data_IF_936082566592
#
_entry.id   IF_936082566592
#
_cell.length_a   1.000
_cell.length_b   1.000
_cell.length_c   1.000
_cell.angle_alpha   90.00
_cell.angle_beta   90.00
_cell.angle_gamma   90.00
#
_symmetry.space_group_name_H-M   'P 1'
#
loop_
_entity.id
_entity.type
_entity.pdbx_description
1 polymer ?
#
# COMPACT_ATOMS: atom_id res chain seq x y z
N UNK A 1 34.78 -5.47 -21.69
CA UNK A 1 34.25 -4.00 -20.66
C UNK A 1 33.20 -3.89 -21.61
N UNK A 2 32.20 -4.47 -21.19
CA UNK A 2 30.99 -4.58 -21.61
C UNK A 2 30.29 -3.42 -20.86
N UNK A 3 30.01 -2.10 -21.31
CA UNK A 3 29.24 -0.90 -21.26
C UNK A 3 28.20 -1.35 -20.45
N UNK A 4 27.45 -0.78 -19.18
CA UNK A 4 26.34 -0.82 -18.21
C UNK A 4 25.39 -0.96 -19.61
N UNK A 5 24.04 -1.57 -20.34
CA UNK A 5 23.21 -0.97 -20.90
C UNK A 5 22.46 -0.61 -19.87
N UNK A 6 22.23 0.75 -19.90
CA UNK A 6 20.69 1.18 -19.42
C UNK A 6 19.40 0.54 -19.58
N UNK A 7 18.64 0.19 -19.02
CA UNK A 7 17.62 -0.68 -19.56
C UNK A 7 16.61 0.26 -19.20
N UNK A 8 16.21 1.27 -19.71
CA UNK A 8 15.42 2.30 -19.58
C UNK A 8 14.12 1.70 -19.34
N UNK A 9 13.96 0.77 -20.23
CA UNK A 9 12.41 0.06 -20.14
C UNK A 9 12.06 -0.48 -17.95
N UNK A 10 13.13 -1.48 -17.62
CA UNK A 10 13.21 -1.33 -16.47
C UNK A 10 13.18 -0.32 -15.37
N UNK A 11 13.89 0.70 -15.96
CA UNK A 11 13.82 2.04 -14.90
C UNK A 11 12.41 2.87 -14.62
N UNK A 12 11.68 2.25 -16.35
CA UNK A 12 10.14 2.80 -16.38
C UNK A 12 9.40 1.61 -15.50
N UNK A 13 9.31 0.33 -15.22
CA UNK A 13 9.01 -0.22 -14.28
C UNK A 13 8.64 -0.28 -13.40
N UNK A 14 10.02 0.04 -12.61
CA UNK A 14 10.26 0.37 -11.14
C UNK A 14 9.61 1.87 -10.77
N UNK A 15 9.92 2.67 -11.71
CA UNK A 15 9.32 3.70 -11.30
C UNK A 15 7.81 3.46 -11.30
N UNK A 16 6.98 2.83 -12.09
CA UNK A 16 5.19 2.65 -12.24
C UNK A 16 4.98 1.79 -10.73
N UNK A 17 6.05 0.90 -10.37
CA UNK A 17 5.67 0.13 -9.59
C UNK A 17 5.69 1.01 -8.02
N UNK A 18 6.37 2.03 -8.07
CA UNK A 18 6.65 3.19 -7.03
C UNK A 18 5.34 3.71 -7.07
N UNK A 19 4.94 4.59 -7.99
CA UNK A 19 4.00 5.14 -8.62
C UNK A 19 2.27 4.07 -8.03
N UNK A 20 2.17 3.08 -8.25
CA UNK A 20 1.52 2.17 -7.71
C UNK A 20 1.27 1.61 -6.31
N UNK A 21 2.85 1.56 -5.42
CA UNK A 21 2.80 1.46 -4.21
C UNK A 21 1.81 3.07 -3.79
N UNK A 22 2.49 4.69 -4.19
CA UNK A 22 1.92 5.32 -3.85
C UNK A 22 0.29 5.44 -3.71
N UNK A 23 -0.28 4.97 -4.98
CA UNK A 23 -1.61 5.01 -5.13
C UNK A 23 -2.38 4.20 -4.13
N UNK A 24 -1.48 3.42 -4.31
CA UNK A 24 -2.68 2.18 -2.74
C UNK A 24 -2.60 2.83 -1.68
N UNK A 25 -1.21 3.19 -0.95
CA UNK A 25 -1.42 4.26 -0.19
C UNK A 25 -2.94 5.18 0.25
N UNK A 26 -2.46 6.18 -1.05
CA UNK A 26 -3.97 7.16 -1.22
C UNK A 26 -4.61 6.90 -1.47
N UNK A 27 -5.06 5.72 -1.77
CA UNK A 27 -6.81 5.51 -2.91
C UNK A 27 -7.86 5.71 -1.86
N UNK A 28 -7.84 5.63 -0.22
CA UNK A 28 -8.82 5.77 0.03
C UNK A 28 -9.38 7.03 0.52
N UNK A 29 -8.14 7.97 0.37
CA UNK A 29 -8.48 9.64 0.31
C UNK A 29 -9.13 10.09 -0.55
N UNK A 30 -9.53 9.16 -1.40
CA UNK A 30 -9.64 9.85 -2.76
C UNK A 30 -11.15 9.53 -2.86
N UNK A 31 -11.47 8.19 -1.91
CA UNK A 31 -13.07 7.86 -2.11
C UNK A 31 -14.39 8.15 -0.89
N UNK A 32 -12.80 9.04 0.41
CA UNK A 32 -13.48 8.85 1.19
C UNK A 32 -15.00 9.79 2.09
N UNK A 33 -15.38 10.67 0.90
CA UNK A 33 -16.27 11.29 0.37
C UNK A 33 -17.29 10.47 0.74
N UNK A 34 -17.29 8.89 0.10
CA UNK A 34 -18.33 8.11 -0.38
C UNK A 34 -18.80 7.01 0.54
N UNK A 35 -17.21 7.36 1.40
CA UNK A 35 -17.46 5.91 2.93
C UNK A 35 -18.64 5.98 3.70
N UNK A 36 -19.39 7.31 4.00
CA UNK A 36 -20.52 7.31 4.22
C UNK A 36 -22.23 6.35 3.98
N UNK A 37 -21.63 6.50 2.80
CA UNK A 37 -22.36 5.85 2.08
C UNK A 37 -22.55 4.14 2.10
N UNK A 38 -21.24 3.79 2.23
CA UNK A 38 -20.63 2.71 2.29
C UNK A 38 -20.89 2.17 3.90
N UNK A 39 -20.56 2.61 4.67
CA UNK A 39 -20.91 2.49 6.02
C UNK A 39 -21.43 3.56 6.74
N UNK A 40 -23.01 3.77 6.84
CA UNK A 40 -23.41 4.60 7.48
C UNK A 40 -23.41 5.20 8.73
N UNK A 41 -23.17 3.47 9.64
CA UNK A 41 -23.27 3.32 11.21
C UNK A 41 -22.08 3.72 11.71
N UNK A 42 -20.61 4.26 10.82
CA UNK A 42 -19.18 4.29 10.77
C UNK A 42 -18.84 5.74 11.72
N UNK A 43 -19.54 6.31 11.03
CA UNK A 43 -19.68 8.13 12.14
C UNK A 43 -17.73 8.04 11.95
N UNK A 44 -17.37 8.78 13.11
CA UNK A 44 -15.96 9.31 13.00
C UNK A 44 -15.06 8.36 12.94
N UNK A 45 -15.04 7.38 13.48
CA UNK A 45 -14.30 5.83 12.84
C UNK A 45 -13.82 5.96 11.13
N UNK A 46 -14.78 6.34 10.85
CA UNK A 46 -14.27 6.92 9.19
C UNK A 46 -12.88 7.24 9.25
N UNK A 47 -12.29 8.25 10.04
CA UNK A 47 -11.35 8.58 9.64
C UNK A 47 -9.95 7.41 9.38
N UNK A 48 -10.48 6.81 10.66
CA UNK A 48 -8.96 5.62 10.90
C UNK A 48 -8.85 4.70 9.52
N UNK A 49 -9.46 4.93 8.64
CA UNK A 49 -9.14 4.38 7.54
C UNK A 49 -8.09 5.06 6.68
N UNK A 50 -7.67 6.06 6.72
CA UNK A 50 -6.56 7.27 6.19
C UNK A 50 -5.89 7.15 7.10
N UNK A 51 -5.87 7.43 8.46
CA UNK A 51 -5.17 7.82 9.84
C UNK A 51 -4.47 6.04 9.56
N UNK A 52 -4.79 5.47 9.79
CA UNK A 52 -4.04 3.87 9.95
C UNK A 52 -2.94 3.73 9.59
N UNK A 53 -2.97 4.00 8.47
CA UNK A 53 -1.62 3.82 7.17
C UNK A 53 -0.87 4.39 7.40
N UNK A 54 -0.60 5.46 7.28
CA UNK A 54 0.29 6.37 7.60
C UNK A 54 0.76 6.27 8.91
N UNK A 55 0.22 6.14 9.83
CA UNK A 55 0.26 5.63 11.58
C UNK A 55 1.97 4.78 11.33
N UNK A 56 1.12 3.51 10.53
CA UNK A 56 1.81 2.23 10.86
C UNK A 56 2.84 2.36 10.07
N UNK A 57 2.69 3.46 8.88
CA UNK A 57 4.20 3.78 8.27
C UNK A 57 5.37 4.34 8.61
N UNK A 58 4.63 5.01 9.49
CA UNK A 58 6.01 6.29 10.02
C UNK A 58 6.56 5.23 11.52
N UNK A 59 5.68 4.26 11.68
CA UNK A 59 5.98 3.40 13.33
C UNK A 59 7.41 2.26 12.34
N UNK A 60 6.91 2.01 11.41
CA UNK A 60 7.36 0.53 10.44
C UNK A 60 8.10 0.74 9.56
N UNK A 61 8.24 2.35 9.01
CA UNK A 61 8.78 2.25 7.60
C UNK A 61 10.45 2.20 8.02
N UNK A 62 11.38 2.33 8.79
CA UNK A 62 13.08 2.33 9.21
C UNK A 62 12.85 0.72 9.15
N UNK A 63 12.09 -0.19 9.83
CA UNK A 63 12.35 -1.63 10.25
C UNK A 63 12.00 -2.19 8.51
N UNK A 64 11.13 -1.46 8.11
CA UNK A 64 11.06 -2.02 6.25
C UNK A 64 12.13 -1.80 5.42
N UNK A 65 12.37 -0.66 5.60
CA UNK A 65 13.85 -0.59 5.27
C UNK A 65 14.78 -1.17 5.03
N UNK A 66 15.14 -1.92 6.75
CA UNK A 66 16.79 -2.73 6.51
C UNK A 66 16.06 -3.98 6.47
N UNK A 67 14.57 -4.62 6.85
CA UNK A 67 14.19 -5.87 6.34
C UNK A 67 14.22 -6.34 4.95
N UNK A 68 13.99 -5.24 4.28
CA UNK A 68 13.98 -4.87 2.92
C UNK A 68 15.82 -5.42 2.24
N UNK A 69 16.96 -4.56 2.77
CA UNK A 69 17.94 -4.64 2.58
C UNK A 69 18.78 -5.98 3.13
N UNK A 70 18.06 -6.75 4.11
CA UNK A 70 18.16 -7.92 4.49
C UNK A 70 17.54 -9.09 3.27
N UNK A 71 16.51 -9.25 2.97
CA UNK A 71 15.99 -10.08 1.74
C UNK A 71 16.19 -9.87 0.56
N UNK A 72 16.73 -8.85 0.58
CA UNK A 72 17.05 -7.87 -1.00
C UNK A 72 16.02 -7.55 -1.42
N UNK A 73 16.56 -6.34 -2.35
CA UNK A 73 15.34 -5.53 -2.95
C UNK A 73 14.58 -6.11 -3.90
N UNK A 74 15.41 -6.47 -4.59
CA UNK A 74 14.25 -6.96 -5.84
C UNK A 74 13.52 -8.19 -5.27
N UNK A 75 13.20 -8.75 -4.58
CA UNK A 75 12.57 -10.15 -3.96
C UNK A 75 11.71 -9.11 -3.42
N UNK A 76 12.07 -8.47 -2.18
CA UNK A 76 11.06 -7.43 -1.07
C UNK A 76 9.99 -6.70 -1.94
N UNK A 77 10.19 -5.77 -3.58
CA UNK A 77 9.51 -5.14 -4.59
C UNK A 77 9.04 -6.58 -5.16
N UNK A 78 8.93 -7.32 -4.95
CA UNK A 78 8.17 -8.22 -6.02
C UNK A 78 6.85 -9.00 -4.72
N UNK A 79 7.68 -9.18 -4.15
CA UNK A 79 6.19 -9.56 -3.20
C UNK A 79 5.85 -8.36 -2.42
N UNK A 80 6.03 -7.65 -2.37
CA UNK A 80 4.82 -6.35 -1.61
C UNK A 80 4.17 -6.00 -2.79
N UNK A 81 4.37 -6.12 -4.31
CA UNK A 81 3.28 -5.89 -5.41
C UNK A 81 2.60 -6.66 -5.66
N UNK A 82 2.61 -8.08 -5.66
CA UNK A 82 2.06 -9.20 -5.03
C UNK A 82 0.93 -8.65 -4.13
N UNK A 83 1.83 -8.42 -2.94
CA UNK A 83 0.68 -8.68 -1.62
C UNK A 83 -0.49 -7.56 -1.09
N UNK A 84 0.21 -6.16 -1.98
CA UNK A 84 -0.60 -5.27 -1.85
C UNK A 84 -1.65 -5.32 -3.42
N UNK A 85 -1.43 -5.65 -4.62
CA UNK A 85 -2.09 -5.89 -5.12
C UNK A 85 -3.73 -6.83 -5.25
N UNK A 86 -3.04 -8.46 -4.89
CA UNK A 86 -4.37 -9.00 -3.77
C UNK A 86 -4.62 -8.51 -3.28
N UNK A 87 -4.36 -7.68 -1.65
CA UNK A 87 -4.93 -6.81 -0.96
C UNK A 87 -6.43 -5.71 -1.07
N UNK A 88 -5.83 -4.86 -2.61
CA UNK A 88 -6.84 -4.25 -3.11
C UNK A 88 -7.86 -4.69 -3.66
N UNK A 89 -7.67 -5.96 -4.75
CA UNK A 89 -8.44 -6.58 -5.09
C UNK A 89 -9.62 -7.17 -3.95
N UNK A 90 -9.20 -7.58 -3.18
CA UNK A 90 -10.05 -8.37 -1.81
C UNK A 90 -10.89 -7.11 -0.54
N UNK A 91 -10.33 -5.28 -1.12
CA UNK A 91 -10.76 -4.07 -0.73
C UNK A 91 -11.69 -3.51 -1.44
N UNK A 92 -11.69 -4.22 -2.74
CA UNK A 92 -12.97 -3.60 -3.62
C UNK A 92 -14.41 -4.22 -2.95
N UNK A 93 -14.17 -5.25 -2.75
CA UNK A 93 -15.63 -5.89 -2.39
C UNK A 93 -16.06 -5.48 -1.06
N UNK A 94 -15.70 -4.07 -0.83
CA UNK A 94 -15.81 -3.28 0.31
C UNK A 94 -16.58 -4.57 1.91
N UNK A 95 -15.86 -5.07 2.33
CA UNK A 95 -15.75 -6.07 3.38
C UNK A 95 -15.86 -5.23 4.77
N UNK A 96 -16.55 -5.67 5.56
CA UNK A 96 -16.78 -5.30 6.85
C UNK A 96 -16.27 -4.30 7.68
N UNK A 97 -16.60 -3.14 8.47
CA UNK A 97 -15.91 -1.90 8.38
C UNK A 97 -14.45 -2.58 9.10
N UNK A 98 -15.18 -3.38 10.73
CA UNK A 98 -13.61 -3.58 11.05
C UNK A 98 -12.88 -4.88 10.56
N UNK A 99 -12.69 -5.19 9.27
CA UNK A 99 -11.90 -6.29 8.60
C UNK A 99 -11.39 -5.34 7.72
N UNK A 100 -11.98 -4.13 7.29
CA UNK A 100 -11.50 -2.94 6.28
C UNK A 100 -10.47 -2.02 7.10
N UNK A 101 -10.77 -1.93 8.10
CA UNK A 101 -9.80 -1.07 8.95
C UNK A 101 -8.35 -2.06 9.26
N UNK A 102 -8.95 -3.46 9.66
CA UNK A 102 -7.68 -4.69 9.40
C UNK A 102 -6.75 -4.44 8.16
N UNK A 103 -7.17 -4.38 7.23
CA UNK A 103 -6.75 -4.56 6.20
C UNK A 103 -6.26 -3.26 5.77
N UNK A 104 -6.72 -2.17 6.81
CA UNK A 104 -5.91 -0.52 6.63
C UNK A 104 -4.51 -0.67 7.16
N UNK A 105 -4.59 -1.31 8.38
CA UNK A 105 -3.37 -1.71 8.98
C UNK A 105 -2.47 -2.40 8.24
N UNK A 106 -2.76 -3.58 7.92
CA UNK A 106 -1.34 -4.34 7.32
C UNK A 106 -1.13 -3.76 5.99
N UNK A 107 -1.51 -2.73 4.88
CA UNK A 107 -1.00 -2.05 4.55
C UNK A 107 -0.22 -0.76 4.74
N UNK A 108 -0.42 -0.41 5.72
CA UNK A 108 0.76 0.68 6.00
C UNK A 108 1.91 -0.07 6.87
N UNK A 109 2.30 -1.56 6.42
CA UNK A 109 3.67 -2.43 6.98
C UNK A 109 4.04 -2.09 5.66
N UNK A 110 3.48 -1.79 4.41
CA UNK A 110 4.02 -2.64 2.77
C UNK A 110 5.15 -1.31 2.24
#
# INVERSE_FOLDING_TARGET
MTEPRHNLALVFLLWLAGLGAAAQYGKVSVIFDKLPQIYPEAGPVLGWAVSLVGFVGILLGVTAGVLAARIGFRRALLWALVLVGGRSLFQSSFPPLPVFLGLRLIEGVS
#
